data_IF_582778306207
#
_entry.id   IF_582778306207
#
_cell.length_a   1.000
_cell.length_b   1.000
_cell.length_c   1.000
_cell.angle_alpha   90.00
_cell.angle_beta   90.00
_cell.angle_gamma   90.00
#
_symmetry.space_group_name_H-M   'P 1'
#
loop_
_entity.id
_entity.type
_entity.pdbx_description
1 polymer ?
#
# COMPACT_ATOMS: atom_id res chain seq x y z
N UNK A 1 -49.11 -3.47 22.14
CA UNK A 1 -48.67 -4.32 20.84
C UNK A 1 -48.57 -3.58 19.52
N UNK A 2 -47.92 -1.90 19.60
CA UNK A 2 -47.69 -0.99 18.56
C UNK A 2 -46.01 -0.73 18.96
N UNK A 3 -44.86 -0.95 19.37
CA UNK A 3 -43.71 -0.13 19.80
C UNK A 3 -42.93 -1.50 19.09
N UNK A 4 -43.14 -2.64 18.38
CA UNK A 4 -41.65 -3.21 18.15
C UNK A 4 -41.93 -3.30 16.95
N UNK A 5 -42.64 -3.08 15.48
CA UNK A 5 -42.42 -2.61 14.74
C UNK A 5 -41.60 -1.55 13.39
N UNK A 6 -41.62 -0.83 14.41
CA UNK A 6 -40.63 0.57 14.35
C UNK A 6 -39.39 0.01 14.19
N UNK A 7 -39.15 -0.37 15.39
CA UNK A 7 -37.55 -1.14 15.38
C UNK A 7 -37.04 -2.08 14.46
N UNK A 8 -37.54 -2.96 14.32
CA UNK A 8 -37.41 -4.04 13.14
C UNK A 8 -37.15 -3.35 11.71
N UNK A 9 -38.04 -2.58 11.27
CA UNK A 9 -37.80 -1.95 10.09
C UNK A 9 -36.47 -0.80 9.95
N UNK A 10 -35.95 -0.37 11.15
CA UNK A 10 -35.13 0.45 11.01
C UNK A 10 -33.53 -0.68 11.04
N UNK A 11 -33.90 -1.92 11.49
CA UNK A 11 -32.75 -2.82 11.55
C UNK A 11 -32.59 -3.25 10.43
N UNK A 12 -33.80 -3.47 9.36
CA UNK A 12 -33.51 -4.08 8.18
C UNK A 12 -33.08 -3.02 6.91
N UNK A 13 -33.52 -1.44 7.20
CA UNK A 13 -32.85 -0.83 6.77
C UNK A 13 -31.12 -0.54 6.76
N UNK A 14 -30.38 -0.60 7.81
CA UNK A 14 -29.39 -0.40 8.34
C UNK A 14 -28.03 -1.65 7.50
N UNK A 15 -28.86 -2.76 7.24
CA UNK A 15 -28.10 -3.88 6.46
C UNK A 15 -28.32 -3.77 5.00
N UNK A 16 -29.50 -2.74 4.56
CA UNK A 16 -28.98 -3.19 2.96
C UNK A 16 -28.41 -1.67 2.53
N UNK A 17 -27.22 -1.24 3.39
CA UNK A 17 -26.42 -0.53 2.81
C UNK A 17 -25.14 -1.17 2.60
N UNK A 18 -24.74 -2.21 3.11
CA UNK A 18 -23.79 -2.79 3.01
C UNK A 18 -24.20 -3.73 1.25
N UNK A 19 -23.65 -3.58 0.07
CA UNK A 19 -22.38 -4.37 -0.81
C UNK A 19 -22.96 -4.33 -2.19
N UNK A 20 -23.37 -2.74 -2.44
CA UNK A 20 -22.85 -2.41 -3.83
C UNK A 20 -21.56 -1.34 -3.88
N UNK A 21 -20.71 -1.44 -3.06
CA UNK A 21 -19.31 -0.93 -3.32
C UNK A 21 -18.88 -1.67 -4.62
N UNK A 22 -19.29 -0.69 -5.70
CA UNK A 22 -18.65 -1.50 -7.26
C UNK A 22 -17.03 -1.51 -6.91
N UNK A 23 -16.64 -2.43 -7.29
CA UNK A 23 -15.05 -2.76 -7.45
C UNK A 23 -14.27 -1.30 -7.27
N UNK A 24 -13.93 -0.50 -6.86
CA UNK A 24 -13.00 0.53 -6.61
C UNK A 24 -11.76 0.59 -6.33
N UNK A 25 -11.50 -0.10 -5.64
CA UNK A 25 -10.22 -0.65 -5.58
C UNK A 25 -8.93 -1.96 -6.19
N UNK A 26 -9.81 -2.56 -7.49
CA UNK A 26 -9.14 -3.26 -8.45
C UNK A 26 -8.88 -5.02 -7.37
N UNK A 27 -10.29 -5.16 -6.79
CA UNK A 27 -9.85 -6.89 -6.63
C UNK A 27 -10.09 -7.80 -7.62
N UNK A 28 -9.18 -7.63 -8.54
CA UNK A 28 -9.83 -7.86 -10.55
C UNK A 28 -10.39 -9.78 -10.33
N UNK A 29 -10.86 -9.53 -11.44
CA UNK A 29 -11.12 -10.92 -11.48
C UNK A 29 -10.74 -12.33 -12.00
N UNK A 30 -10.87 -13.13 -11.41
CA UNK A 30 -9.51 -14.30 -11.52
C UNK A 30 -9.40 -14.04 -12.71
N UNK A 31 -9.96 -14.19 -13.75
CA UNK A 31 -9.98 -14.07 -15.89
C UNK A 31 -8.59 -13.47 -15.78
N UNK A 32 -8.91 -12.22 -15.30
CA UNK A 32 -7.80 -10.96 -15.85
C UNK A 32 -6.81 -10.73 -14.87
N UNK A 33 -6.66 -11.26 -13.36
CA UNK A 33 -5.64 -11.93 -12.76
C UNK A 33 -4.79 -12.83 -13.46
N UNK A 34 -5.10 -14.18 -14.61
CA UNK A 34 -4.48 -15.16 -14.62
C UNK A 34 -4.20 -14.57 -16.13
N UNK A 35 -4.71 -13.68 -17.35
CA UNK A 35 -4.52 -13.15 -17.79
C UNK A 35 -3.08 -12.01 -18.03
N UNK A 36 -2.98 -11.47 -16.62
CA UNK A 36 -1.92 -10.81 -16.14
C UNK A 36 -0.51 -11.29 -16.08
N UNK A 37 -0.62 -12.96 -15.85
CA UNK A 37 0.44 -13.80 -14.86
C UNK A 37 1.13 -14.13 -16.10
N UNK A 38 0.18 -14.28 -17.60
CA UNK A 38 0.53 -14.88 -18.73
C UNK A 38 1.34 -13.51 -19.48
N UNK A 39 1.06 -12.54 -19.84
CA UNK A 39 0.71 -11.43 -20.91
C UNK A 39 2.46 -10.89 -20.64
N UNK A 40 2.96 -10.70 -20.92
CA UNK A 40 4.14 -10.00 -21.36
C UNK A 40 4.11 -8.09 -20.63
N UNK A 41 4.86 -7.90 -19.61
CA UNK A 41 5.06 -6.75 -19.16
C UNK A 41 5.51 -5.43 -20.08
N UNK A 42 4.45 -4.62 -19.29
CA UNK A 42 5.01 -3.23 -19.69
C UNK A 42 4.96 -2.39 -18.55
N UNK A 43 6.45 -1.84 -18.54
CA UNK A 43 6.55 -0.93 -17.02
C UNK A 43 6.52 -0.12 -16.94
N UNK A 44 5.65 0.91 -17.03
CA UNK A 44 5.84 2.64 -16.76
C UNK A 44 6.97 3.01 -16.20
N UNK A 45 7.37 4.10 -16.61
CA UNK A 45 8.88 4.82 -16.62
C UNK A 45 8.54 6.47 -16.61
N UNK A 46 9.12 7.00 -15.53
CA UNK A 46 8.55 8.50 -15.45
C UNK A 46 9.42 9.24 -16.24
N UNK A 47 8.97 10.53 -16.57
CA UNK A 47 9.82 11.39 -17.33
C UNK A 47 8.97 12.87 -16.65
N UNK A 48 10.13 13.79 -16.80
CA UNK A 48 9.59 14.93 -15.80
C UNK A 48 8.09 15.25 -16.81
N UNK A 49 7.49 15.94 -15.41
CA UNK A 49 6.10 16.68 -15.69
C UNK A 49 6.03 18.26 -16.12
N UNK A 50 5.55 18.34 -16.89
CA UNK A 50 5.54 20.18 -16.95
C UNK A 50 4.51 20.31 -15.89
N UNK A 51 3.36 20.27 -15.45
CA UNK A 51 3.03 20.61 -14.44
C UNK A 51 3.56 20.81 -12.76
N UNK A 52 4.08 19.34 -12.55
CA UNK A 52 5.62 19.91 -11.61
C UNK A 52 6.48 20.77 -11.83
N UNK A 53 7.26 20.71 -13.28
CA UNK A 53 8.23 21.62 -13.08
C UNK A 53 7.18 23.10 -13.06
N UNK A 54 5.91 23.53 -13.50
CA UNK A 54 6.17 24.34 -13.38
C UNK A 54 5.64 25.44 -11.76
N UNK A 55 5.21 24.05 -11.37
CA UNK A 55 4.72 24.13 -9.22
C UNK A 55 6.16 24.91 -8.68
N UNK A 56 6.80 23.55 -8.92
CA UNK A 56 8.30 23.44 -8.36
C UNK A 56 9.32 25.07 -8.48
N UNK A 57 8.89 25.60 -9.89
CA UNK A 57 9.69 27.18 -10.04
C UNK A 57 8.79 27.96 -9.49
N UNK A 58 7.50 27.85 -9.65
CA UNK A 58 6.87 28.75 -9.22
C UNK A 58 6.78 29.18 -7.19
N UNK A 59 7.05 27.89 -7.01
CA UNK A 59 7.37 27.50 -5.61
C UNK A 59 8.55 27.00 -5.11
N UNK A 60 9.83 27.59 -4.81
CA UNK A 60 11.23 27.04 -4.96
C UNK A 60 11.40 26.15 -3.34
N UNK A 61 10.65 26.62 -2.30
CA UNK A 61 10.46 26.52 -1.39
C UNK A 61 10.02 24.88 -1.16
N UNK A 62 9.42 24.43 -2.06
CA UNK A 62 8.25 23.09 -2.31
C UNK A 62 9.20 21.89 -3.37
N UNK A 63 10.90 22.14 -3.39
CA UNK A 63 11.86 21.48 -3.83
C UNK A 63 12.40 21.91 -4.94
N UNK A 64 13.56 21.06 -5.60
CA UNK A 64 14.23 21.78 -6.77
C UNK A 64 14.25 21.40 -8.09
N UNK A 65 14.04 21.83 -9.29
CA UNK A 65 13.60 20.88 -10.86
C UNK A 65 14.52 19.98 -10.74
N UNK A 66 15.90 20.72 -10.72
CA UNK A 66 17.22 19.20 -10.72
C UNK A 66 16.92 18.01 -10.13
N UNK A 67 16.55 18.16 -8.79
CA UNK A 67 17.11 17.61 -7.74
C UNK A 67 15.36 16.28 -7.99
N UNK A 68 14.44 16.90 -8.41
CA UNK A 68 12.74 16.30 -8.99
C UNK A 68 13.37 15.49 -10.31
N UNK A 69 14.32 15.76 -10.90
CA UNK A 69 14.88 15.42 -12.37
C UNK A 69 15.68 14.28 -11.67
N UNK A 70 16.54 14.27 -11.16
CA UNK A 70 17.43 13.20 -10.38
C UNK A 70 16.63 12.26 -9.95
N UNK A 71 15.15 12.55 -8.99
CA UNK A 71 14.62 11.90 -8.23
C UNK A 71 13.58 10.34 -9.14
N UNK A 72 13.63 11.21 -10.49
CA UNK A 72 12.76 10.04 -11.50
C UNK A 72 14.36 9.08 -11.69
N UNK A 73 14.81 9.45 -12.59
CA UNK A 73 16.22 8.58 -12.62
C UNK A 73 16.45 7.85 -11.82
N UNK A 74 16.59 7.96 -10.56
CA UNK A 74 16.83 7.22 -9.50
C UNK A 74 15.64 6.05 -9.34
N UNK A 75 13.85 7.05 -9.33
CA UNK A 75 13.03 6.21 -9.44
C UNK A 75 13.39 5.09 -10.86
N UNK A 76 13.25 5.33 -11.79
CA UNK A 76 13.36 4.42 -13.29
C UNK A 76 14.80 3.31 -12.82
N UNK A 77 15.40 3.59 -12.37
CA UNK A 77 16.36 2.38 -12.23
C UNK A 77 16.07 1.45 -10.90
N UNK A 78 15.25 1.94 -10.12
CA UNK A 78 14.84 1.08 -8.97
C UNK A 78 13.80 -0.12 -9.52
N UNK A 79 12.68 0.73 -10.39
CA UNK A 79 11.95 0.11 -10.71
C UNK A 79 12.44 -1.05 -11.88
N UNK A 80 13.17 -0.89 -12.35
CA UNK A 80 13.74 -1.63 -13.20
C UNK A 80 14.35 -2.93 -12.66
N UNK A 81 15.34 -2.78 -11.66
CA UNK A 81 15.69 -3.89 -11.00
C UNK A 81 14.94 -4.32 -10.26
N UNK A 82 13.99 -3.56 -9.49
CA UNK A 82 12.77 -4.21 -8.45
C UNK A 82 12.15 -5.25 -10.05
N UNK A 83 11.37 -4.97 -10.78
CA UNK A 83 11.01 -5.61 -11.92
C UNK A 83 12.08 -6.98 -12.55
N UNK A 84 12.92 -6.85 -12.50
CA UNK A 84 13.97 -8.04 -13.41
C UNK A 84 14.79 -8.73 -12.41
N UNK A 85 14.72 -8.45 -10.96
CA UNK A 85 14.52 -9.37 -9.97
C UNK A 85 13.49 -10.13 -9.59
N UNK A 86 12.36 -9.40 -8.98
CA UNK A 86 11.38 -10.25 -8.14
C UNK A 86 9.84 -10.04 -9.02
N UNK A 87 9.74 -9.36 -10.29
CA UNK A 87 8.75 -10.20 -10.91
C UNK A 87 8.30 -11.32 -11.34
N UNK A 88 6.69 -12.00 -10.62
CA UNK A 88 7.11 -13.27 -10.32
C UNK A 88 6.97 -13.90 -11.78
N UNK A 89 6.37 -13.30 -12.59
CA UNK A 89 5.08 -13.81 -14.03
C UNK A 89 5.95 -13.53 -15.24
N UNK A 90 5.60 -13.78 -16.35
CA UNK A 90 6.10 -13.47 -17.49
C UNK A 90 7.33 -12.44 -17.46
N UNK A 91 8.39 -12.68 -17.75
CA UNK A 91 9.26 -11.71 -17.87
C UNK A 91 10.20 -11.59 -19.08
N UNK A 92 9.97 -12.36 -20.29
CA UNK A 92 10.19 -12.34 -21.92
C UNK A 92 9.84 -11.40 -22.25
N UNK A 93 10.21 -10.59 -22.85
CA UNK A 93 9.75 -8.81 -23.37
C UNK A 93 9.36 -8.50 -22.85
N UNK A 94 9.84 -7.94 -21.48
CA UNK A 94 9.72 -6.87 -20.35
C UNK A 94 9.80 -5.40 -21.29
N UNK A 95 8.97 -4.57 -21.20
CA UNK A 95 9.38 -3.03 -21.96
C UNK A 95 9.30 -1.93 -20.83
N UNK A 96 10.03 -0.91 -21.05
CA UNK A 96 9.80 0.45 -20.41
C UNK A 96 9.62 1.15 -21.19
N UNK A 97 7.89 1.78 -20.82
CA UNK A 97 7.60 2.81 -21.44
C UNK A 97 7.03 4.34 -20.47
N UNK A 98 7.11 5.14 -21.31
CA UNK A 98 6.42 6.40 -20.37
C UNK A 98 4.90 6.03 -20.35
N UNK A 99 4.05 7.03 -19.90
CA UNK A 99 2.41 7.25 -20.16
C UNK A 99 1.93 7.26 -20.66
N UNK A 100 2.69 8.29 -21.88
CA UNK A 100 2.11 8.86 -22.85
C UNK A 100 2.28 7.87 -24.43
N UNK A 101 3.69 7.04 -24.23
CA UNK A 101 4.00 5.89 -25.09
C UNK A 101 2.75 4.33 -24.42
N UNK A 102 2.52 4.44 -23.38
CA UNK A 102 1.35 3.23 -23.07
C UNK A 102 0.35 3.19 -23.35
N UNK A 103 -0.30 4.90 -23.45
CA UNK A 103 -1.06 5.29 -23.60
C UNK A 103 -1.12 5.59 -25.67
N UNK A 104 -0.55 5.82 -25.99
CA UNK A 104 -0.53 5.51 -27.10
C UNK A 104 -0.91 4.11 -27.75
N UNK A 105 0.16 3.07 -27.38
CA UNK A 105 0.12 1.87 -27.56
C UNK A 105 -1.64 1.16 -27.11
N UNK A 106 -1.97 1.54 -26.19
CA UNK A 106 -4.01 1.30 -25.96
C UNK A 106 -4.76 2.00 -26.77
N UNK A 107 -4.13 3.34 -27.87
CA UNK A 107 -5.02 3.86 -28.65
C UNK A 107 -4.75 3.22 -30.13
N UNK A 108 -3.52 2.74 -30.09
CA UNK A 108 -3.25 1.75 -31.08
C UNK A 108 -4.25 0.43 -31.29
N UNK A 109 -4.66 -0.38 -30.27
CA UNK A 109 -5.38 -1.38 -29.89
C UNK A 109 -4.25 -2.51 -29.78
N UNK A 110 -3.12 -2.14 -29.40
CA UNK A 110 -2.03 -3.58 -28.94
C UNK A 110 -3.22 -3.99 -27.30
N UNK A 111 -2.78 -5.21 -27.92
CA UNK A 111 -3.36 -6.18 -26.80
C UNK A 111 -2.32 -7.10 -25.84
N UNK A 112 -3.30 -7.57 -24.95
CA UNK A 112 -2.46 -8.90 -24.18
C UNK A 112 -1.15 -8.32 -23.32
N UNK A 113 -0.88 -7.27 -23.49
CA UNK A 113 -0.18 -6.83 -22.22
C UNK A 113 -0.50 -6.40 -20.63
N UNK A 114 0.41 -6.71 -19.86
CA UNK A 114 -0.17 -6.21 -18.81
C UNK A 114 0.38 -5.05 -18.46
N UNK A 115 0.18 -4.21 -17.63
CA UNK A 115 0.94 -3.31 -17.38
C UNK A 115 1.29 -2.71 -15.89
N UNK A 116 2.31 -2.56 -15.36
CA UNK A 116 2.73 -2.03 -14.34
C UNK A 116 3.17 -0.87 -14.03
N UNK A 117 2.55 0.42 -12.83
CA UNK A 117 2.69 1.70 -12.93
C UNK A 117 2.72 1.91 -11.24
N UNK A 118 3.30 2.77 -10.84
CA UNK A 118 2.96 3.84 -9.72
C UNK A 118 2.32 5.00 -10.11
N UNK A 119 1.29 5.24 -9.25
CA UNK A 119 0.81 6.43 -9.16
C UNK A 119 0.37 7.10 -8.01
N UNK A 120 0.97 8.49 -8.35
CA UNK A 120 0.45 9.58 -7.28
C UNK A 120 -1.21 9.56 -7.10
N UNK A 121 -1.58 9.93 -5.51
CA UNK A 121 -2.77 9.12 -5.17
C UNK A 121 -3.02 10.22 -4.28
N UNK A 122 -4.50 10.66 -4.14
CA UNK A 122 -5.04 11.50 -3.36
C UNK A 122 -6.37 11.02 -2.98
N UNK A 123 -7.27 11.20 -1.65
CA UNK A 123 -8.80 10.91 -1.32
C UNK A 123 -9.59 12.20 -2.65
N UNK A 124 -10.23 11.66 -3.45
CA UNK A 124 -11.10 12.59 -3.59
C UNK A 124 -12.05 13.95 -2.66
N UNK A 125 -11.97 14.97 -3.31
CA UNK A 125 -12.87 15.73 -2.66
C UNK A 125 -14.22 15.83 -2.88
N UNK A 126 -14.59 14.96 -4.20
CA UNK A 126 -15.92 15.59 -4.42
C UNK A 126 -17.00 14.40 -4.58
N UNK A 127 -16.61 13.20 -3.88
CA UNK A 127 -17.18 12.00 -4.24
C UNK A 127 -16.29 10.73 -3.26
N UNK A 128 -16.65 9.29 -3.02
CA UNK A 128 -16.19 8.28 -3.12
C UNK A 128 -14.79 7.95 -3.69
N UNK A 129 -13.88 7.53 -3.67
CA UNK A 129 -13.06 7.75 -4.17
C UNK A 129 -11.42 8.47 -4.40
N UNK A 130 -10.34 7.81 -5.08
CA UNK A 130 -9.15 8.34 -5.11
C UNK A 130 -9.18 8.70 -6.53
N UNK A 131 -7.98 10.18 -6.44
CA UNK A 131 -7.76 11.10 -7.51
C UNK A 131 -5.99 10.00 -7.64
N UNK A 132 -6.25 9.51 -9.12
CA UNK A 132 -5.10 9.79 -9.50
C UNK A 132 -4.03 10.11 -10.55
N UNK A 133 -2.93 10.60 -10.38
CA UNK A 133 -2.15 11.18 -11.17
C UNK A 133 -1.59 10.46 -12.16
N UNK A 134 -1.01 10.50 -13.33
CA UNK A 134 -0.70 10.57 -14.57
C UNK A 134 0.75 10.12 -14.27
N UNK A 135 0.99 8.87 -13.67
CA UNK A 135 2.58 8.84 -12.91
C UNK A 135 2.65 9.21 -11.28
N UNK A 136 3.97 9.75 -11.03
CA UNK A 136 4.51 10.16 -9.80
C UNK A 136 4.35 11.92 -10.15
N UNK A 137 3.30 12.57 -9.24
CA UNK A 137 3.49 13.94 -8.99
C UNK A 137 3.80 14.52 -7.98
N UNK A 138 4.46 13.94 -7.19
CA UNK A 138 5.17 14.25 -6.04
C UNK A 138 7.18 14.14 -5.87
N UNK A 139 7.44 15.22 -4.97
CA UNK A 139 9.08 14.92 -5.14
C UNK A 139 9.24 13.96 -3.79
N UNK A 140 10.57 13.49 -3.45
CA UNK A 140 10.88 12.93 -2.32
C UNK A 140 11.08 13.32 -0.95
N UNK A 141 11.60 14.83 -1.36
CA UNK A 141 11.31 15.88 -0.20
C UNK A 141 9.84 16.68 0.01
N UNK A 142 8.81 16.31 -0.93
CA UNK A 142 7.45 16.86 -0.55
C UNK A 142 6.98 16.97 1.15
N UNK A 143 7.43 18.10 1.93
CA UNK A 143 7.28 18.21 2.95
C UNK A 143 5.32 17.90 3.53
N UNK A 144 4.99 16.76 3.86
CA UNK A 144 3.88 16.31 4.24
C UNK A 144 2.96 17.57 5.12
N UNK A 145 2.79 18.55 5.02
CA UNK A 145 2.45 19.94 5.44
C UNK A 145 0.88 19.28 5.51
N UNK A 146 0.33 18.25 6.24
CA UNK A 146 -0.75 18.30 6.51
C UNK A 146 -1.49 19.17 7.89
N UNK A 147 -1.27 20.00 7.29
CA UNK A 147 -2.74 21.11 8.33
C UNK A 147 -3.92 20.64 7.98
N UNK A 148 -4.19 20.12 6.60
CA UNK A 148 -5.79 19.66 6.40
C UNK A 148 -5.93 18.24 5.90
N UNK A 149 -6.30 17.41 6.52
CA UNK A 149 -6.46 16.13 6.14
C UNK A 149 -7.01 15.50 4.65
N UNK A 150 -7.90 16.32 4.09
CA UNK A 150 -8.26 16.36 2.87
C UNK A 150 -6.55 16.41 1.86
N UNK A 151 -5.94 16.33 2.09
CA UNK A 151 -4.74 16.27 1.27
C UNK A 151 -3.75 14.55 1.42
N UNK A 152 -4.34 14.12 1.96
CA UNK A 152 -3.71 12.93 2.17
C UNK A 152 -2.78 12.36 1.31
N UNK A 153 -1.54 12.52 1.30
CA UNK A 153 -0.63 11.79 -0.54
C UNK A 153 -0.60 10.39 0.11
N UNK A 154 -0.46 9.51 -0.85
CA UNK A 154 0.41 8.40 -1.16
C UNK A 154 0.47 8.18 -2.38
N UNK A 155 1.32 7.22 -2.22
CA UNK A 155 1.75 6.31 -3.94
C UNK A 155 0.76 4.84 -4.20
N UNK A 156 0.12 4.71 -5.20
CA UNK A 156 -0.10 3.34 -5.29
C UNK A 156 0.72 2.83 -6.62
N UNK A 157 1.41 1.43 -6.40
CA UNK A 157 1.50 0.23 -7.20
C UNK A 157 0.21 -0.29 -8.26
N UNK A 158 0.07 -0.24 -9.49
CA UNK A 158 -0.83 -1.11 -9.90
C UNK A 158 -0.69 -1.46 -10.62
N UNK A 159 -1.75 -2.42 -11.27
CA UNK A 159 -1.79 -3.44 -12.52
C UNK A 159 -2.84 -3.40 -13.14
N UNK A 160 -2.62 -3.06 -14.82
CA UNK A 160 -3.43 -3.25 -15.38
C UNK A 160 -3.41 -4.40 -16.70
N UNK A 161 -4.38 -4.27 -17.42
CA UNK A 161 -3.89 -5.17 -18.78
C UNK A 161 -4.73 -3.50 -19.62
N UNK A 162 -3.38 -3.73 -20.90
CA UNK A 162 -3.00 -2.51 -21.52
C UNK A 162 -4.76 -2.04 -22.05
N UNK A 163 -5.65 -2.86 -22.58
CA UNK A 163 -6.89 -2.62 -23.41
C UNK A 163 -7.68 -1.19 -22.05
N UNK A 164 -7.53 -1.54 -20.62
CA UNK A 164 -8.11 -1.43 -19.49
C UNK A 164 -7.38 -0.32 -18.94
N UNK A 165 -6.20 0.20 -19.49
CA UNK A 165 -5.38 1.62 -18.70
C UNK A 165 -6.30 2.69 -18.93
N UNK A 166 -6.26 3.32 -18.09
CA UNK A 166 -6.81 4.50 -17.68
C UNK A 166 -8.07 4.16 -16.97
N UNK A 167 -9.24 2.87 -17.12
CA UNK A 167 -10.34 2.73 -17.03
C UNK A 167 -10.74 2.08 -15.83
N UNK A 168 -9.51 0.91 -15.42
CA UNK A 168 -10.05 0.24 -14.26
C UNK A 168 -8.34 -0.43 -14.09
N UNK A 169 -7.90 -0.63 -12.74
CA UNK A 169 -6.74 -1.55 -12.34
C UNK A 169 -7.36 -2.98 -12.09
N UNK A 170 -6.71 -4.20 -12.54
CA UNK A 170 -7.17 -5.28 -12.36
C UNK A 170 -6.18 -5.51 -11.03
N UNK A 171 -5.59 -4.36 -10.21
CA UNK A 171 -5.12 -4.12 -8.48
C UNK A 171 -4.20 -3.30 -8.31
N UNK A 172 -4.58 -2.75 -7.19
CA UNK A 172 -4.51 -1.50 -7.15
C UNK A 172 -3.65 -1.67 -4.89
N UNK A 173 -2.54 -1.68 -5.08
CA UNK A 173 -2.21 -1.86 -4.06
C UNK A 173 -1.27 -0.16 -3.33
N UNK A 174 -2.14 0.50 -2.17
CA UNK A 174 -0.99 1.45 -2.04
C UNK A 174 0.68 1.15 -1.38
N UNK A 175 1.17 2.23 -1.44
CA UNK A 175 2.68 1.52 -0.80
C UNK A 175 3.24 2.68 0.32
N UNK A 176 4.02 1.71 1.11
CA UNK A 176 4.28 2.67 2.54
C UNK A 176 5.09 3.65 2.50
N UNK A 177 6.25 4.57 1.04
CA UNK A 177 6.26 5.42 0.57
C UNK A 177 5.75 6.39 -0.16
N UNK A 178 5.36 7.60 0.27
CA UNK A 178 4.98 8.69 -0.73
C UNK A 178 5.85 8.42 -2.02
N UNK A 179 7.42 8.62 -2.08
CA UNK A 179 8.12 8.43 -3.44
C UNK A 179 8.67 7.23 -2.89
N UNK A 180 8.40 6.19 -4.19
CA UNK A 180 8.59 4.76 -3.57
C UNK A 180 9.60 4.70 -3.70
N UNK A 181 11.01 3.89 -2.86
CA UNK A 181 12.09 3.47 -2.61
C UNK A 181 11.87 2.16 -3.03
N UNK A 182 13.35 1.16 -3.21
CA UNK A 182 13.34 0.18 -3.35
C UNK A 182 13.01 -1.22 -2.29
N UNK A 183 12.82 -0.97 -1.23
CA UNK A 183 11.80 -1.60 -0.07
C UNK A 183 10.36 -1.42 -0.93
N UNK A 184 9.64 -0.13 -0.98
CA UNK A 184 8.58 -0.07 -1.49
C UNK A 184 8.29 -0.92 -2.73
N UNK A 185 9.14 -0.50 -3.87
CA UNK A 185 8.96 -1.12 -4.92
C UNK A 185 8.95 -3.15 -4.86
N UNK A 186 9.45 -3.32 -4.28
CA UNK A 186 9.88 -4.54 -4.02
C UNK A 186 8.86 -5.31 -3.35
N UNK A 187 8.54 -4.77 -2.15
CA UNK A 187 7.22 -4.84 -1.27
C UNK A 187 5.70 -5.01 -2.03
N UNK A 188 5.93 -3.98 -3.59
CA UNK A 188 4.69 -3.99 -4.17
C UNK A 188 4.74 -4.96 -4.90
N UNK A 189 5.51 -5.02 -5.76
CA UNK A 189 5.48 -6.49 -6.49
C UNK A 189 5.59 -7.95 -5.72
N UNK A 190 5.85 -8.09 -4.76
CA UNK A 190 5.64 -9.30 -3.64
C UNK A 190 4.28 -9.08 -3.53
N UNK A 191 3.75 -8.15 -2.89
CA UNK A 191 2.38 -8.10 -2.43
C UNK A 191 1.39 -8.55 -3.58
N UNK A 192 1.60 -8.01 -5.12
CA UNK A 192 0.46 -8.04 -5.82
C UNK A 192 0.89 -10.16 -6.35
N UNK A 193 2.32 -10.09 -6.11
CA UNK A 193 2.20 -12.27 -6.12
C UNK A 193 1.46 -13.19 -5.35
N UNK A 194 1.84 -12.27 -4.27
CA UNK A 194 1.09 -12.61 -3.16
C UNK A 194 -0.77 -12.82 -2.85
N UNK A 195 -0.63 -11.86 -3.64
CA UNK A 195 -2.07 -11.62 -3.85
C UNK A 195 -2.81 -12.30 -4.89
N UNK A 196 -2.19 -12.56 -6.38
CA UNK A 196 -2.73 -12.93 -7.21
C UNK A 196 -2.09 -14.85 -7.13
N UNK A 197 -1.34 -15.33 -6.19
CA UNK A 197 -1.12 -16.72 -6.39
C UNK A 197 -2.51 -17.24 -5.63
N UNK A 198 -2.52 -16.58 -4.49
CA UNK A 198 -3.73 -16.44 -3.24
C UNK A 198 -5.10 -16.47 -4.20
N UNK A 199 -5.63 -15.74 -4.96
CA UNK A 199 -6.60 -15.50 -5.38
C UNK A 199 -6.49 -16.67 -6.43
N UNK A 200 -5.72 -17.32 -7.24
CA UNK A 200 -6.06 -18.30 -8.46
C UNK A 200 -5.99 -20.06 -6.84
N UNK A 201 -5.28 -20.47 -5.90
CA UNK A 201 -5.05 -20.92 -5.31
C UNK A 201 -7.01 -21.40 -5.29
N UNK A 202 -7.07 -20.38 -4.26
CA UNK A 202 -8.46 -19.92 -3.96
C UNK A 202 -9.68 -20.60 -4.69
N UNK A 203 -9.55 -20.61 -5.94
CA UNK A 203 -10.56 -21.33 -6.91
C UNK A 203 -9.80 -22.56 -6.95
N UNK A 204 -8.95 -23.00 -6.95
CA UNK A 204 -8.75 -24.66 -7.17
C UNK A 204 -9.00 -25.29 -5.63
N UNK A 205 -9.11 -24.44 -4.40
CA UNK A 205 -9.54 -25.00 -3.58
C UNK A 205 -11.25 -24.56 -2.77
N UNK A 206 -11.88 -24.14 -3.98
CA UNK A 206 -12.85 -24.13 -4.05
C UNK A 206 -13.35 -23.03 -2.55
N UNK A 207 -12.40 -22.14 -2.09
CA UNK A 207 -12.73 -21.30 -0.80
C UNK A 207 -13.81 -19.99 -1.13
N UNK A 208 -14.95 -19.85 -0.33
CA UNK A 208 -15.19 -18.09 -0.88
C UNK A 208 -14.09 -17.12 -0.57
N UNK A 209 -14.96 -16.05 -1.39
CA UNK A 209 -13.67 -14.75 -1.23
C UNK A 209 -14.35 -14.29 -0.28
N UNK A 210 -15.27 -14.20 0.81
CA UNK A 210 -15.73 -13.77 1.87
C UNK A 210 -14.60 -14.08 2.95
N UNK A 211 -14.00 -15.39 2.73
CA UNK A 211 -13.06 -16.16 3.87
C UNK A 211 -11.38 -15.88 3.39
N UNK A 212 -11.40 -15.19 2.47
CA UNK A 212 -9.72 -14.18 2.06
C UNK A 212 -9.00 -13.61 3.38
N UNK A 213 -10.16 -12.68 4.14
CA UNK A 213 -9.48 -11.83 4.91
C UNK A 213 -9.41 -13.14 6.17
N UNK A 214 -9.89 -13.79 6.28
CA UNK A 214 -9.84 -14.74 7.45
C UNK A 214 -9.24 -15.81 7.24
N UNK A 215 -9.01 -16.21 6.35
CA UNK A 215 -7.11 -17.17 5.89
C UNK A 215 -5.89 -16.01 5.97
N UNK A 216 -5.74 -14.76 5.71
CA UNK A 216 -5.14 -14.01 5.98
C UNK A 216 -4.67 -13.42 7.52
N UNK A 217 -5.77 -13.55 8.13
CA UNK A 217 -5.49 -13.06 9.61
C UNK A 217 -5.24 -14.57 10.56
N UNK A 218 -5.51 -15.76 9.95
CA UNK A 218 -4.91 -17.20 10.57
C UNK A 218 -3.81 -17.28 10.23
N UNK A 219 -3.24 -17.00 8.97
CA UNK A 219 -1.61 -17.13 8.62
C UNK A 219 -0.85 -16.25 8.76
N UNK A 220 -1.45 -14.73 9.78
CA UNK A 220 -1.00 -13.92 10.16
C UNK A 220 -0.45 -14.23 11.35
N UNK A 221 -1.59 -15.00 12.42
CA UNK A 221 -1.57 -15.49 13.60
C UNK A 221 -0.42 -16.38 13.75
N UNK A 222 -0.14 -17.28 12.52
CA UNK A 222 1.19 -18.31 12.57
C UNK A 222 2.43 -17.59 12.68
N UNK A 223 2.76 -16.50 11.16
CA UNK A 223 3.84 -15.85 10.90
C UNK A 223 4.06 -15.56 12.11
N UNK A 224 3.06 -14.49 12.76
CA UNK A 224 3.74 -13.45 14.06
C UNK A 224 4.39 -14.28 15.05
N UNK A 225 4.51 -15.64 15.04
CA UNK A 225 5.02 -16.40 15.86
C UNK A 225 6.70 -16.47 15.84
N UNK A 226 7.03 -16.58 14.62
CA UNK A 226 8.13 -16.10 14.08
C UNK A 226 9.22 -15.01 14.09
N UNK A 227 8.27 -14.28 14.78
CA UNK A 227 8.54 -12.49 14.45
C UNK A 227 10.06 -12.26 15.80
N UNK A 228 9.69 -13.17 17.45
CA UNK A 228 10.82 -13.08 18.11
C UNK A 228 12.12 -13.59 17.97
N UNK A 229 12.26 -14.62 16.74
CA UNK A 229 13.37 -15.09 16.02
C UNK A 229 14.25 -13.93 14.86
N UNK A 230 13.12 -13.00 14.51
CA UNK A 230 13.65 -12.44 13.54
C UNK A 230 14.35 -11.13 13.96
N UNK A 231 14.83 -10.01 13.92
CA UNK A 231 15.41 -8.86 13.94
C UNK A 231 14.63 -8.12 12.99
N UNK A 232 13.66 -7.31 13.93
CA UNK A 232 12.56 -6.27 13.43
C UNK A 232 13.03 -4.71 13.19
N UNK A 233 13.33 -4.22 12.02
CA UNK A 233 13.58 -3.12 11.30
C UNK A 233 12.74 -2.16 11.71
N UNK A 234 12.81 -0.88 12.11
CA UNK A 234 12.38 0.10 12.14
C UNK A 234 12.98 1.28 11.26
N UNK A 235 12.46 2.15 10.66
CA UNK A 235 12.90 3.43 10.30
C UNK A 235 12.95 4.80 11.24
N UNK A 236 13.89 5.46 11.24
CA UNK A 236 13.90 6.37 12.24
C UNK A 236 12.88 7.65 12.29
N UNK A 237 12.82 7.96 10.52
CA UNK A 237 12.06 8.68 10.71
C UNK A 237 10.11 8.41 11.36
N UNK A 238 10.24 7.15 11.24
CA UNK A 238 8.64 6.82 11.61
C UNK A 238 8.54 6.80 12.60
N UNK A 239 9.36 6.91 13.77
CA UNK A 239 9.32 6.68 15.13
C UNK A 239 8.48 7.94 15.78
N UNK A 240 7.64 7.83 16.80
CA UNK A 240 7.46 8.65 17.62
C UNK A 240 8.63 9.98 18.25
N UNK A 241 8.36 10.73 17.72
CA UNK A 241 9.33 11.99 18.57
C UNK A 241 10.10 11.74 20.05
N UNK A 242 10.99 11.59 20.16
CA UNK A 242 11.86 11.10 21.41
C UNK A 242 11.60 9.41 22.01
N UNK A 243 10.99 9.20 21.40
CA UNK A 243 11.07 7.54 21.31
C UNK A 243 12.72 6.32 21.02
N UNK A 244 13.69 6.36 22.09
CA UNK A 244 14.75 6.28 21.93
C UNK A 244 14.98 4.33 21.67
N UNK A 245 15.74 3.70 21.11
CA UNK A 245 15.89 2.13 21.59
C UNK A 245 15.52 1.92 22.54
N UNK A 246 16.05 2.23 23.73
CA UNK A 246 16.26 2.10 25.23
C UNK A 246 14.83 1.79 25.24
N UNK A 247 13.83 3.12 24.76
CA UNK A 247 12.41 3.45 25.79
C UNK A 247 11.79 1.88 25.11
N UNK A 248 11.90 1.81 23.69
CA UNK A 248 10.93 0.74 22.53
C UNK A 248 11.83 -0.95 23.32
N UNK A 249 12.57 -1.28 24.12
CA UNK A 249 12.84 -2.43 24.41
C UNK A 249 12.41 -2.75 25.41
N UNK A 250 11.91 -1.54 26.19
CA UNK A 250 10.95 -1.63 27.20
C UNK A 250 9.36 -2.70 27.22
N UNK A 251 9.19 -2.28 25.58
CA UNK A 251 7.59 -2.78 25.46
C UNK A 251 8.00 -3.75 24.36
N UNK A 252 9.29 -3.86 23.74
CA UNK A 252 9.35 -5.02 22.58
C UNK A 252 11.18 -5.58 23.38
N UNK A 253 10.90 -6.63 23.93
CA UNK A 253 12.08 -7.53 24.28
C UNK A 253 12.41 -8.61 23.01
N UNK A 254 12.28 -8.28 21.96
CA UNK A 254 12.40 -9.19 21.08
C UNK A 254 13.54 -8.42 20.20
N UNK A 255 14.75 -9.11 19.75
CA UNK A 255 15.50 -8.25 18.52
C UNK A 255 14.76 -7.70 17.43
N UNK A 256 15.53 -6.14 17.40
CA UNK A 256 15.26 -5.24 16.77
C UNK A 256 16.20 -4.20 16.63
N UNK A 257 16.09 -3.48 15.13
CA UNK A 257 16.95 -2.48 14.84
C UNK A 257 16.50 -1.36 14.69
N UNK A 258 16.59 0.12 15.27
CA UNK A 258 16.57 1.06 14.69
C UNK A 258 17.52 1.61 13.50
N UNK A 259 17.01 1.40 11.89
CA UNK A 259 17.80 1.84 10.80
C UNK A 259 17.55 3.48 9.97
N UNK A 260 18.55 3.56 9.24
CA UNK A 260 18.50 4.53 8.32
C UNK A 260 17.36 3.60 6.95
N UNK A 261 16.94 4.50 6.27
CA UNK A 261 15.78 3.91 4.84
C UNK A 261 16.68 3.11 3.72
N UNK A 262 18.12 3.49 3.85
CA UNK A 262 19.05 2.80 3.03
C UNK A 262 19.55 1.47 2.95
N UNK A 263 19.75 1.09 4.56
CA UNK A 263 19.46 0.07 5.24
C UNK A 263 18.25 -1.17 5.07
N UNK A 264 17.43 -0.68 5.08
CA UNK A 264 15.91 -0.97 4.98
C UNK A 264 16.08 -1.60 3.53
N UNK A 265 16.23 -0.58 2.81
CA UNK A 265 16.46 -0.90 1.29
C UNK A 265 17.38 -2.56 1.05
N UNK A 266 18.12 -2.73 1.35
CA UNK A 266 19.48 -3.08 0.98
C UNK A 266 18.73 -4.55 1.79
N UNK A 267 18.53 -4.93 2.76
CA UNK A 267 18.07 -6.49 3.54
C UNK A 267 16.32 -6.54 2.53
N UNK A 268 15.65 -5.84 2.26
CA UNK A 268 14.19 -5.87 1.50
C UNK A 268 14.71 -6.06 0.11
N UNK A 269 15.40 -5.84 -0.47
CA UNK A 269 16.36 -5.82 -2.22
C UNK A 269 16.67 -7.39 -1.84
N UNK A 270 17.76 -7.82 -0.70
CA UNK A 270 18.21 -8.93 -0.62
C UNK A 270 17.37 -10.03 -0.12
N UNK A 271 15.96 -9.93 0.17
CA UNK A 271 14.92 -10.66 1.16
C UNK A 271 15.88 -11.49 2.07
N UNK A 272 16.16 -10.92 2.73
CA UNK A 272 17.04 -11.49 3.79
C UNK A 272 15.94 -12.58 5.01
N UNK A 273 15.95 -13.42 5.38
CA UNK A 273 14.73 -13.81 6.06
C UNK A 273 15.00 -13.95 7.57
N UNK A 274 16.34 -13.87 7.95
CA UNK A 274 16.48 -13.07 9.25
C UNK A 274 15.96 -11.56 9.86
N UNK A 275 15.38 -11.12 8.76
CA UNK A 275 14.51 -9.82 9.32
C UNK A 275 13.07 -9.80 9.02
N UNK A 276 12.80 -9.13 9.69
CA UNK A 276 10.96 -8.39 9.46
C UNK A 276 11.08 -7.16 9.27
N UNK A 277 10.39 -6.10 8.73
CA UNK A 277 10.36 -4.66 8.45
C UNK A 277 9.00 -4.11 8.83
N UNK A 278 9.12 -3.07 9.71
CA UNK A 278 7.74 -2.47 10.12
C UNK A 278 7.40 -1.29 9.01
N UNK A 279 6.25 -1.21 8.90
CA UNK A 279 5.86 0.25 7.63
C UNK A 279 5.16 0.45 8.29
N UNK A 280 4.75 1.63 8.01
CA UNK A 280 2.86 2.72 7.87
C UNK A 280 2.52 2.35 6.49
N UNK A 281 1.13 1.59 6.40
CA UNK A 281 0.68 1.77 5.59
C UNK A 281 -0.94 2.60 5.51
N UNK A 282 -0.99 3.52 4.19
CA UNK A 282 -2.14 4.05 4.17
C UNK A 282 -2.95 3.06 3.61
N UNK A 283 -4.60 2.84 5.06
CA UNK A 283 -5.20 2.15 4.25
C UNK A 283 -6.97 3.77 4.07
N UNK A 284 -6.97 3.01 3.04
CA UNK A 284 -8.57 3.72 2.18
C UNK A 284 -9.82 3.43 3.13
N UNK A 285 -10.67 4.24 3.59
CA UNK A 285 -11.90 4.11 4.31
C UNK A 285 -12.60 4.68 3.41
N UNK A 286 -13.28 3.96 2.53
CA UNK A 286 -14.59 4.63 1.45
C UNK A 286 -16.09 4.45 2.80
N UNK A 287 -16.31 5.91 2.62
CA UNK A 287 -17.47 6.16 2.88
C UNK A 287 -18.41 6.68 1.77
N UNK A 288 -20.09 7.05 2.17
CA UNK A 288 -20.94 7.21 1.53
C UNK A 288 -20.93 8.40 0.76
N UNK A 289 -20.28 9.25 1.40
CA UNK A 289 -19.91 10.73 0.61
C UNK A 289 -18.30 11.03 0.42
N UNK A 290 -17.40 10.31 1.05
CA UNK A 290 -16.11 10.71 1.03
C UNK A 290 -15.11 9.33 1.11
N UNK A 291 -13.90 9.47 0.99
CA UNK A 291 -12.99 8.69 1.64
C UNK A 291 -11.87 9.21 2.40
N UNK A 292 -11.34 8.33 3.57
CA UNK A 292 -10.89 8.40 4.90
C UNK A 292 -9.63 7.70 4.34
N UNK A 293 -8.51 8.59 4.73
CA UNK A 293 -6.66 7.84 4.77
C UNK A 293 -6.94 7.78 6.00
N UNK A 294 -6.28 6.41 6.54
CA UNK A 294 -5.92 6.21 7.94
C UNK A 294 -4.92 5.75 7.53
N UNK A 295 -3.32 5.46 8.59
CA UNK A 295 -2.29 4.91 8.77
C UNK A 295 -2.42 3.04 9.62
N UNK A 296 -1.91 2.74 9.37
CA UNK A 296 -1.86 1.52 9.99
C UNK A 296 -0.38 1.12 9.81
N UNK A 297 0.12 0.59 11.54
CA UNK A 297 1.30 -0.04 11.47
C UNK A 297 1.24 -1.46 11.44
N UNK A 298 2.53 -1.59 10.24
CA UNK A 298 2.35 -3.41 9.65
C UNK A 298 3.89 -3.55 9.93
N UNK A 299 3.82 -5.05 10.09
CA UNK A 299 5.12 -6.03 10.10
C UNK A 299 4.62 -6.83 9.28
N UNK A 300 6.04 -6.79 8.60
CA UNK A 300 6.12 -7.93 6.77
C UNK A 300 7.41 -8.34 6.80
N UNK A 301 7.45 -9.53 6.52
CA UNK A 301 8.24 -10.57 6.49
C UNK A 301 9.41 -10.16 5.47
N UNK A 302 10.85 -9.89 6.07
CA UNK A 302 11.58 -9.29 4.55
C UNK A 302 12.19 -10.29 2.97
N UNK A 303 11.33 -11.60 3.34
CA UNK A 303 12.05 -12.67 2.91
C UNK A 303 10.96 -12.40 1.87
N UNK A 304 9.47 -12.65 2.30
CA UNK A 304 8.23 -12.81 1.26
C UNK A 304 7.25 -11.51 1.00
N UNK A 305 7.29 -10.82 1.63
CA UNK A 305 6.37 -9.09 2.18
C UNK A 305 4.95 -9.75 2.39
N UNK A 306 4.97 -10.82 2.85
CA UNK A 306 3.65 -11.59 3.48
C UNK A 306 3.76 -10.61 5.40
N UNK A 307 2.33 -10.23 5.61
CA UNK A 307 2.35 -9.68 6.80
C UNK A 307 2.35 -10.54 7.99
N UNK A 308 3.26 -10.22 9.14
CA UNK A 308 3.82 -10.74 10.20
C UNK A 308 2.80 -10.65 11.49
N UNK A 309 2.62 -8.99 11.28
CA UNK A 309 1.87 -8.91 12.72
C UNK A 309 0.94 -7.27 11.57
N UNK A 310 -0.19 -6.68 12.16
CA UNK A 310 -1.16 -5.54 12.29
C UNK A 310 -1.09 -5.03 13.64
N UNK A 311 -0.82 -3.38 13.41
CA UNK A 311 -1.50 -2.45 14.65
C UNK A 311 -2.80 -1.65 14.09
N UNK A 312 -3.84 -2.06 14.51
CA UNK A 312 -5.13 -0.95 14.14
C UNK A 312 -4.90 -0.23 15.19
N UNK A 313 -5.43 1.00 14.76
CA UNK A 313 -5.98 2.24 16.06
C UNK A 313 -7.30 1.77 16.42
N UNK A 314 -7.87 2.09 17.54
CA UNK A 314 -8.46 1.44 18.78
C UNK A 314 -9.31 2.17 18.16
N UNK A 315 -10.70 1.50 18.47
CA UNK A 315 -11.92 1.62 18.47
C UNK A 315 -12.68 2.83 18.84
N UNK A 316 -12.17 4.14 19.86
CA UNK A 316 -12.06 5.27 20.33
C UNK A 316 -11.43 5.79 19.22
N UNK A 317 -10.26 5.50 18.33
CA UNK A 317 -9.81 6.41 17.57
C UNK A 317 -10.40 6.29 16.35
N UNK A 318 -10.93 5.05 16.30
CA UNK A 318 -12.12 4.88 14.95
C UNK A 318 -13.22 5.71 14.71
N UNK A 319 -13.84 5.61 15.73
CA UNK A 319 -15.07 6.76 16.34
C UNK A 319 -14.65 8.35 16.19
N UNK A 320 -13.15 8.44 16.80
CA UNK A 320 -12.97 9.78 16.48
C UNK A 320 -12.86 10.19 15.04
N UNK A 321 -12.43 9.38 14.65
CA UNK A 321 -12.17 9.65 13.50
C UNK A 321 -13.53 9.61 12.18
N UNK A 322 -14.44 8.89 12.72
CA UNK A 322 -15.56 9.47 12.32
C UNK A 322 -16.51 10.77 12.52
N UNK A 323 -15.82 11.49 13.40
CA UNK A 323 -16.54 12.26 14.27
C UNK A 323 -15.59 13.87 13.58
N UNK A 324 -14.54 13.56 13.98
CA UNK A 324 -13.46 15.22 13.94
C UNK A 324 -12.51 14.72 12.97
N UNK A 325 -12.80 13.52 12.04
CA UNK A 325 -11.30 13.45 11.11
C UNK A 325 -10.17 12.95 11.71
N UNK A 326 -10.19 12.39 12.73
CA UNK A 326 -9.21 12.16 13.95
C UNK A 326 -7.92 11.11 13.24
N UNK A 327 -7.40 11.14 12.10
CA UNK A 327 -6.20 10.42 11.34
C UNK A 327 -5.30 9.48 12.59
N UNK A 328 -5.33 8.77 13.31
CA UNK A 328 -4.15 7.80 14.07
C UNK A 328 -2.99 8.56 13.99
N UNK A 329 -1.71 8.37 14.64
CA UNK A 329 -0.30 8.19 14.64
C UNK A 329 -0.25 7.80 13.45
N UNK A 330 1.00 8.66 12.32
CA UNK A 330 1.69 7.99 11.60
C UNK A 330 2.88 7.64 12.11
N UNK A 331 3.71 7.53 13.35
CA UNK A 331 4.35 6.84 14.16
C UNK A 331 4.25 5.45 14.87
N UNK A 332 5.42 4.72 14.66
CA UNK A 332 5.50 3.59 15.55
C UNK A 332 5.99 4.19 17.00
N UNK A 333 4.87 3.61 18.19
CA UNK A 333 5.34 4.18 19.62
C UNK A 333 5.38 3.18 20.15
N UNK A 334 5.54 3.16 21.73
CA UNK A 334 5.77 2.00 22.44
C UNK A 334 4.53 1.38 22.53
N UNK A 335 2.74 1.92 22.16
CA UNK A 335 2.07 1.56 22.22
C UNK A 335 1.81 0.24 20.99
N UNK A 336 2.53 0.88 19.62
CA UNK A 336 2.80 -0.15 18.62
C UNK A 336 3.27 -1.31 19.44
N UNK A 337 4.44 -1.09 19.81
CA UNK A 337 5.51 -2.49 19.84
C UNK A 337 4.01 -3.27 21.61
N UNK A 338 3.51 -2.48 22.30
CA UNK A 338 3.22 -3.50 23.41
C UNK A 338 2.25 -4.48 22.32
N UNK A 339 1.38 -3.67 21.69
CA UNK A 339 0.85 -4.46 20.98
C UNK A 339 0.93 -5.72 19.90
N UNK A 340 1.94 -5.48 19.26
CA UNK A 340 2.73 -6.23 18.72
C UNK A 340 3.51 -7.85 19.83
N UNK A 341 3.66 -6.98 20.67
CA UNK A 341 4.45 -8.11 22.03
C UNK A 341 2.73 -9.09 21.69
N UNK A 342 1.74 -8.34 22.48
CA UNK A 342 0.17 -9.31 22.38
C UNK A 342 -0.23 -10.06 21.46
N UNK A 343 0.21 -9.66 20.09
CA UNK A 343 -0.18 -10.72 19.29
C UNK A 343 0.65 -11.79 19.38
N UNK A 344 2.33 -11.78 19.16
CA UNK A 344 3.53 -12.63 19.27
C UNK A 344 2.97 -13.50 20.40
N UNK A 345 1.89 -13.45 21.86
CA UNK A 345 1.87 -13.71 23.00
C UNK A 345 0.25 -14.43 22.58
N UNK A 346 -0.20 -14.31 21.36
CA UNK A 346 -1.52 -14.78 21.13
C UNK A 346 -2.79 -14.13 21.63
N UNK A 347 -2.33 -12.93 22.42
CA UNK A 347 -3.44 -11.91 22.54
C UNK A 347 -4.22 -11.31 21.61
N UNK A 348 -5.60 -11.27 21.90
CA UNK A 348 -6.48 -10.53 20.62
C UNK A 348 -5.77 -8.82 21.30
N UNK A 349 -5.39 -8.35 20.19
CA UNK A 349 -4.79 -6.68 20.69
C UNK A 349 -5.94 -5.96 20.34
N UNK A 350 -6.85 -5.46 21.46
CA UNK A 350 -8.10 -4.25 21.59
C UNK A 350 -7.36 -3.31 21.43
#
# INVERSE_FOLDING_TARGET
MKKSYLQLSLYCFLVALAFSAKAQMGFGKLEEIEEVQKSPLIVMIEEPREKVLKKLKKHPRKGDVEDYKADLRIYNENIKTAVEKFWPYNKEGIQYKTYDEIKAMKKARVKGHAVLLCQSSKASTDGPGNVYANGLAWDKNIQEDFDDRRDAMFTSMTVNIIEDFEKGAVYVLPLFDVFPTRASLVFGIKSIKAYFDRRVSMKKDKVKGRDLMKLQEEEMKKRVQLLPSKTLLLREEWLEDKLTAAKFKEYYPYPFKICDKDFMDEVIMNSDAAYAYGVEMPVIISQSNRDIIIYMQYVFDAADAEPMAIVKPSTGSLMALSIINKAGSRNFTTKTAQKIVAQIKGKEGD
#
